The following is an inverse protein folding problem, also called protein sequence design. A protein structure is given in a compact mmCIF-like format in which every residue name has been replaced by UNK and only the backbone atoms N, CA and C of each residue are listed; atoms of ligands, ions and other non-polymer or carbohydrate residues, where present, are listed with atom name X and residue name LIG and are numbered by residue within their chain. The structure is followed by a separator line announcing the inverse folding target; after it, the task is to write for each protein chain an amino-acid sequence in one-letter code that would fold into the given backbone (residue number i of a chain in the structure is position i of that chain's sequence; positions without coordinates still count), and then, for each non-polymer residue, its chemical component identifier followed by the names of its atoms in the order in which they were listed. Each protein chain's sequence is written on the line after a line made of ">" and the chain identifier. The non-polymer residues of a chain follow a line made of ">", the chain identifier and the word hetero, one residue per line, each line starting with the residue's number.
data_IF_023708921729
#
_entry.id   IF_023708921729
#
_cell.length_a   1.000
_cell.length_b   1.000
_cell.length_c   1.000
_cell.angle_alpha   90.00
_cell.angle_beta   90.00
_cell.angle_gamma   90.00
#
_symmetry.space_group_name_H-M   'P 1'
#
loop_
_entity.id
_entity.type
_entity.pdbx_description
1 polymer ?
#
# COMPACT_ATOMS: atom_id res chain seq x y z
N UNK A 1 3.31 16.15 -28.52
CA UNK A 1 2.10 15.59 -29.09
C UNK A 1 1.68 14.64 -28.14
N UNK A 2 0.23 14.43 -28.83
CA UNK A 2 -0.31 13.15 -28.31
C UNK A 2 -0.82 11.75 -29.10
N UNK A 3 0.20 11.92 -30.00
CA UNK A 3 0.07 10.93 -31.36
C UNK A 3 0.59 9.39 -30.20
N UNK A 4 0.39 8.61 -30.67
CA UNK A 4 0.25 7.26 -29.52
C UNK A 4 0.45 7.53 -28.52
N UNK A 5 -0.72 7.67 -27.76
CA UNK A 5 -1.11 7.28 -26.69
C UNK A 5 -1.40 6.20 -26.27
N UNK A 6 -0.82 6.24 -25.22
CA UNK A 6 -0.97 4.79 -24.46
C UNK A 6 -1.22 4.35 -23.10
N UNK A 7 -2.00 3.75 -23.03
CA UNK A 7 -2.69 3.09 -21.81
C UNK A 7 -1.36 2.01 -21.22
N UNK A 8 -0.89 2.50 -20.36
CA UNK A 8 0.08 1.45 -19.78
C UNK A 8 -0.49 1.12 -18.49
N UNK A 9 -0.55 -0.65 -17.98
CA UNK A 9 -0.11 -0.43 -17.03
C UNK A 9 0.07 -1.94 -16.71
N UNK A 10 1.54 -1.97 -15.80
CA UNK A 10 1.93 -2.69 -15.16
C UNK A 10 1.42 -3.63 -13.93
N UNK A 11 1.91 -4.60 -13.78
CA UNK A 11 1.01 -5.30 -12.49
C UNK A 11 2.23 -6.68 -12.45
N UNK A 12 2.74 -6.22 -11.05
CA UNK A 12 3.93 -7.47 -10.38
C UNK A 12 3.52 -8.12 -9.33
N UNK A 13 3.39 -9.32 -9.42
CA UNK A 13 3.07 -9.71 -7.79
C UNK A 13 4.68 -10.20 -6.92
N UNK A 14 4.69 -9.32 -5.86
CA UNK A 14 5.93 -9.78 -5.24
C UNK A 14 6.03 -11.09 -4.00
N UNK A 15 5.54 -11.63 -3.94
CA UNK A 15 5.18 -12.89 -2.91
C UNK A 15 4.32 -14.07 -4.09
N UNK A 16 4.84 -15.04 -3.37
CA UNK A 16 4.45 -16.48 -4.31
C UNK A 16 3.16 -16.68 -3.55
N UNK A 17 2.51 -16.81 -4.32
CA UNK A 17 0.84 -17.24 -4.33
C UNK A 17 0.71 -18.34 -5.26
N UNK A 18 0.22 -19.16 -4.88
CA UNK A 18 -0.37 -20.59 -5.71
C UNK A 18 -1.85 -20.27 -6.65
N UNK A 19 -1.53 -19.20 -7.76
CA UNK A 19 -2.35 -18.84 -8.31
C UNK A 19 -1.81 -19.84 -9.82
N UNK A 20 -3.47 -20.43 -10.27
CA UNK A 20 -3.23 -20.95 -11.83
C UNK A 20 -2.95 -20.30 -12.68
N UNK A 21 -3.71 -18.94 -12.24
CA UNK A 21 -3.87 -17.97 -13.35
C UNK A 21 -3.92 -16.37 -12.94
N UNK A 22 -3.41 -16.00 -13.35
CA UNK A 22 -2.97 -14.39 -12.90
C UNK A 22 -4.30 -13.68 -13.37
N UNK A 23 -5.27 -13.49 -12.61
CA UNK A 23 -6.46 -13.47 -12.86
C UNK A 23 -6.85 -12.21 -11.82
N UNK A 24 -6.84 -11.45 -11.97
CA UNK A 24 -7.19 -9.71 -11.33
C UNK A 24 -8.20 -9.20 -11.00
N UNK A 25 -9.08 -9.87 -10.18
CA UNK A 25 -10.61 -9.34 -10.03
C UNK A 25 -10.96 -7.87 -10.27
N UNK A 26 -11.63 -7.16 -10.91
CA UNK A 26 -11.99 -6.22 -10.34
C UNK A 26 -13.04 -6.07 -8.87
N UNK A 27 -12.08 -5.45 -8.03
CA UNK A 27 -12.86 -5.93 -6.72
C UNK A 27 -13.14 -4.50 -5.86
N UNK A 28 -14.06 -4.67 -5.03
CA UNK A 28 -13.80 -3.09 -4.55
C UNK A 28 -13.24 -3.31 -2.68
N UNK A 29 -12.52 -2.87 -2.15
CA UNK A 29 -11.66 -2.74 -1.40
C UNK A 29 -12.23 -2.02 -0.53
N UNK A 30 -11.94 -2.92 1.06
CA UNK A 30 -12.66 -2.10 2.07
C UNK A 30 -12.13 -1.23 2.94
N UNK A 31 -10.43 -0.75 2.49
CA UNK A 31 -10.07 0.30 2.71
C UNK A 31 -9.59 0.76 1.75
N UNK A 32 -9.40 2.17 1.22
CA UNK A 32 -8.49 2.72 -0.19
C UNK A 32 -8.16 3.56 0.64
N UNK A 33 -6.73 4.62 0.58
CA UNK A 33 -6.18 5.69 0.87
C UNK A 33 -4.98 5.74 0.11
N UNK A 34 -5.07 7.52 0.02
CA UNK A 34 -4.14 8.05 -0.55
C UNK A 34 -3.16 8.80 0.21
N UNK A 35 -1.72 8.58 -0.23
CA UNK A 35 -0.66 9.40 0.40
C UNK A 35 0.26 10.03 -0.84
N UNK A 36 1.04 11.19 -0.26
CA UNK A 36 1.96 11.39 -1.26
C UNK A 36 3.22 10.68 -0.93
N UNK A 37 3.83 10.25 -2.22
CA UNK A 37 4.49 9.42 -2.23
C UNK A 37 5.83 9.26 -1.77
N UNK A 38 6.29 11.00 -1.79
CA UNK A 38 7.36 11.46 -0.54
C UNK A 38 7.20 10.82 1.05
N UNK A 39 6.00 11.41 1.81
CA UNK A 39 5.65 11.06 2.75
C UNK A 39 5.99 9.32 2.88
N UNK A 40 5.44 8.74 2.17
CA UNK A 40 5.14 7.31 2.39
C UNK A 40 6.25 6.61 2.09
N UNK A 41 7.41 7.13 1.41
CA UNK A 41 8.33 6.81 1.12
C UNK A 41 9.53 6.67 2.46
N UNK A 42 9.05 7.91 3.27
CA UNK A 42 10.25 8.31 4.01
C UNK A 42 9.93 7.99 5.39
N UNK A 43 8.16 7.45 5.64
CA UNK A 43 7.71 6.80 6.80
C UNK A 43 8.04 4.79 6.82
N UNK A 44 8.13 4.55 5.42
CA UNK A 44 8.45 3.66 5.32
C UNK A 44 9.99 2.65 5.84
N UNK A 45 10.63 3.79 5.58
CA UNK A 45 12.31 4.12 5.15
C UNK A 45 12.47 3.71 7.21
N UNK A 46 11.79 5.27 7.55
CA UNK A 46 11.88 5.04 9.19
C UNK A 46 11.42 4.10 9.67
N UNK A 47 10.64 3.63 9.29
CA UNK A 47 9.75 1.81 10.13
C UNK A 47 10.45 0.99 9.91
N UNK A 48 11.37 0.65 8.58
CA UNK A 48 12.22 -0.60 8.19
C UNK A 48 13.47 -0.46 9.08
N UNK A 49 13.49 0.69 9.64
CA UNK A 49 14.87 0.75 10.95
C UNK A 49 14.20 -0.02 12.37
N UNK A 50 13.01 -0.24 12.60
CA UNK A 50 12.73 -0.92 13.85
C UNK A 50 12.32 -1.74 13.72
N UNK A 51 11.99 -2.34 12.87
CA UNK A 51 11.29 -3.87 12.30
C UNK A 51 11.29 -4.51 10.46
N UNK A 52 10.99 -5.78 10.60
CA UNK A 52 10.82 -6.33 9.84
C UNK A 52 9.61 -6.22 8.86
N UNK A 53 8.31 -6.10 9.28
CA UNK A 53 6.78 -5.81 9.54
C UNK A 53 5.99 -4.75 9.62
N UNK A 54 5.42 -4.50 8.56
CA UNK A 54 4.54 -3.52 9.17
C UNK A 54 3.24 -3.73 9.48
N UNK A 55 2.74 -3.21 10.82
CA UNK A 55 0.85 -3.49 10.87
C UNK A 55 0.58 -2.09 10.52
N UNK A 56 -0.39 -2.49 9.51
CA UNK A 56 -1.47 -1.22 9.20
C UNK A 56 -2.69 -1.24 9.46
N UNK A 57 -3.24 -0.43 10.35
CA UNK A 57 -4.26 -0.30 10.98
C UNK A 57 -5.26 0.84 10.16
N UNK A 58 -6.93 0.54 9.82
CA UNK A 58 -7.23 1.49 9.41
C UNK A 58 -8.40 1.03 9.88
N UNK A 59 -9.40 3.21 9.99
CA UNK A 59 -10.33 2.82 11.07
C UNK A 59 -11.28 3.94 10.12
N UNK A 60 -12.32 4.65 11.15
CA UNK A 60 -12.91 5.45 10.28
C UNK A 60 -12.08 7.01 10.75
N UNK A 61 -11.31 6.89 11.77
CA UNK A 61 -10.53 7.92 12.28
C UNK A 61 -9.47 8.37 12.06
N UNK A 62 -8.81 7.12 11.71
CA UNK A 62 -7.12 7.40 11.29
C UNK A 62 -6.77 6.24 10.67
N UNK A 63 -5.17 6.15 9.93
CA UNK A 63 -4.45 5.10 9.83
C UNK A 63 -3.43 5.11 10.64
N UNK A 64 -2.75 3.87 10.84
CA UNK A 64 -1.73 3.59 11.89
C UNK A 64 -0.84 2.95 11.23
N UNK A 65 0.30 3.27 11.24
CA UNK A 65 1.48 2.10 10.60
C UNK A 65 2.35 1.92 11.67
N UNK A 66 2.68 0.55 12.29
CA UNK A 66 3.33 0.16 12.83
C UNK A 66 4.25 -1.03 13.24
N UNK A 67 5.67 -0.96 13.97
CA UNK A 67 6.11 -2.06 13.35
C UNK A 67 6.94 -2.26 14.88
N UNK A 68 7.22 -3.25 14.83
CA UNK A 68 7.72 -3.66 16.06
C UNK A 68 9.28 -4.34 16.17
N UNK A 69 10.64 -4.42 17.10
CA UNK A 69 11.41 -4.98 16.56
C UNK A 69 12.59 -5.45 17.88
N UNK A 70 13.81 -5.79 17.69
CA UNK A 70 14.13 -5.71 19.35
C UNK A 70 14.85 -4.19 19.47
N UNK A 71 14.88 -3.66 18.55
CA UNK A 71 15.31 -2.09 19.39
C UNK A 71 14.32 -1.22 19.80
N UNK A 72 12.82 -1.60 19.95
CA UNK A 72 11.99 -1.21 20.26
C UNK A 72 10.45 -1.07 19.17
N UNK A 73 9.70 -0.26 19.23
CA UNK A 73 8.64 -0.34 18.59
C UNK A 73 8.38 1.51 17.71
N UNK A 74 8.06 1.29 16.69
CA UNK A 74 7.55 2.57 16.54
C UNK A 74 6.22 2.69 15.48
N UNK A 75 5.05 3.88 15.62
CA UNK A 75 4.16 3.93 15.54
C UNK A 75 3.99 5.15 14.83
N UNK A 76 2.93 5.16 13.35
CA UNK A 76 2.73 6.54 13.15
C UNK A 76 1.48 6.45 12.54
N UNK A 77 0.51 7.75 13.34
CA UNK A 77 -0.85 7.56 13.53
C UNK A 77 -0.77 8.97 12.22
N UNK A 78 -1.80 8.56 11.46
CA UNK A 78 -2.03 9.42 10.81
C UNK A 78 -3.30 9.98 10.52
N UNK A 79 -3.47 11.22 10.74
CA UNK A 79 -5.08 11.77 10.89
C UNK A 79 -5.88 11.49 9.41
N UNK A 80 -6.99 11.45 9.43
CA UNK A 80 -7.75 11.72 8.09
C UNK A 80 -7.68 13.32 7.73
N UNK A 81 -7.55 14.11 8.27
CA UNK A 81 -7.01 15.50 7.37
C UNK A 81 -5.56 15.21 6.50
N UNK A 82 -4.88 14.67 7.51
CA UNK A 82 -3.88 14.62 6.25
C UNK A 82 -3.74 13.34 5.07
N UNK A 83 -4.16 12.77 5.16
CA UNK A 83 -5.05 11.28 3.89
C UNK A 83 -5.17 12.42 2.53
N UNK A 84 -4.48 12.14 1.30
CA UNK A 84 -5.03 12.98 0.14
C UNK A 84 -6.78 12.70 -0.52
N UNK A 85 -6.57 11.34 0.34
CA UNK A 85 -7.80 10.26 -0.24
C UNK A 85 -8.02 9.51 0.79
N UNK A 86 -9.72 9.12 1.53
CA UNK A 86 -9.42 7.56 2.42
C UNK A 86 -10.69 7.42 2.25
N UNK A 87 -10.95 6.27 2.04
CA UNK A 87 -12.41 5.72 1.89
C UNK A 87 -12.41 4.45 2.89
N UNK A 88 -13.68 3.64 3.60
CA UNK A 88 -13.74 3.10 4.82
C UNK A 88 -15.29 2.36 4.61
N UNK A 89 -15.45 1.08 4.64
CA UNK A 89 -16.80 0.11 4.65
C UNK A 89 -16.82 1.14 6.32
N UNK A 90 -18.19 1.29 6.36
CA UNK A 90 -18.64 1.74 7.20
C UNK A 90 -18.63 0.72 8.42
N UNK A 91 -18.26 1.02 10.13
CA UNK A 91 -18.22 0.31 11.00
C UNK A 91 -17.12 -1.04 10.83
N UNK A 92 -16.40 -1.19 9.72
CA UNK A 92 -14.98 -1.61 9.39
C UNK A 92 -13.82 -0.99 10.16
N UNK A 93 -13.08 -1.96 10.74
CA UNK A 93 -11.94 -1.85 11.15
C UNK A 93 -10.39 -2.81 10.51
N UNK A 94 -9.59 -2.62 9.73
CA UNK A 94 -9.10 -3.20 9.33
C UNK A 94 -7.48 -3.59 10.03
N UNK A 95 -6.64 -4.50 10.47
CA UNK A 95 -5.70 -4.61 10.22
C UNK A 95 -5.05 -5.54 9.84
N UNK A 96 -3.97 -5.49 9.13
CA UNK A 96 -2.96 -6.16 8.57
C UNK A 96 -1.40 -6.14 8.82
N UNK A 97 -0.79 -6.81 8.50
CA UNK A 97 0.74 -7.24 8.47
C UNK A 97 1.68 -7.40 6.82
N UNK A 98 2.16 -6.94 6.93
CA UNK A 98 3.17 -7.03 5.27
C UNK A 98 4.50 -6.68 5.99
N UNK A 99 5.22 -7.12 4.81
CA UNK A 99 6.67 -7.42 4.98
C UNK A 99 6.96 -5.66 4.12
N UNK A 100 7.54 -4.83 5.31
CA UNK A 100 8.54 -3.80 4.64
C UNK A 100 9.74 -3.95 4.02
N UNK A 101 10.11 -5.34 3.74
CA UNK A 101 11.35 -5.50 2.87
C UNK A 101 10.76 -5.27 1.57
N UNK A 102 9.50 -5.68 1.31
CA UNK A 102 8.72 -5.96 -0.01
C UNK A 102 8.32 -4.27 -0.46
N UNK A 103 7.70 -3.99 0.66
CA UNK A 103 7.43 -2.27 0.61
C UNK A 103 8.41 -1.53 0.15
N UNK A 104 9.30 -1.62 0.88
CA UNK A 104 10.53 -0.42 0.95
C UNK A 104 10.82 -0.68 -0.81
N UNK A 105 10.78 -1.97 -1.70
CA UNK A 105 11.34 -1.93 -2.33
C UNK A 105 10.31 -1.64 -3.84
N UNK A 106 9.37 -1.19 -3.65
CA UNK A 106 8.44 -0.71 -4.54
C UNK A 106 7.93 0.54 -4.24
N UNK A 107 8.67 1.33 -2.79
CA UNK A 107 8.17 2.51 -2.21
C UNK A 107 9.56 3.38 -2.16
N UNK A 108 10.63 3.08 -2.96
CA UNK A 108 11.71 4.06 -2.12
C UNK A 108 11.69 4.54 -3.25
N UNK A 109 11.26 5.12 -4.55
CA UNK A 109 11.19 6.50 -5.46
C UNK A 109 9.82 7.20 -5.54
N UNK A 110 9.93 8.08 -5.02
CA UNK A 110 9.28 9.45 -4.83
C UNK A 110 8.85 10.02 -5.98
N UNK A 111 9.40 9.64 -7.59
CA UNK A 111 9.75 10.34 -8.81
C UNK A 111 8.88 9.16 -9.64
N UNK A 112 8.41 8.75 -8.97
CA UNK A 112 7.09 7.94 -10.01
C UNK A 112 5.97 8.80 -10.28
N UNK A 113 5.73 8.95 -9.06
CA UNK A 113 4.12 9.86 -9.17
C UNK A 113 4.03 10.64 -7.73
N UNK A 114 2.97 11.57 -7.70
CA UNK A 114 2.91 12.39 -6.57
C UNK A 114 2.51 11.74 -5.56
N UNK A 115 1.27 11.16 -5.53
CA UNK A 115 0.45 10.18 -4.83
C UNK A 115 0.38 8.75 -4.85
N UNK A 116 0.62 7.80 -3.93
CA UNK A 116 0.70 6.43 -4.16
C UNK A 116 -0.89 5.62 -3.60
N UNK A 117 -1.73 5.09 -4.24
CA UNK A 117 -2.90 4.67 -3.66
C UNK A 117 -2.80 3.33 -2.94
N UNK A 118 -3.26 3.09 -1.83
CA UNK A 118 -3.51 1.70 -1.42
C UNK A 118 -4.50 1.22 -1.01
N UNK A 119 -4.85 -0.12 -1.72
CA UNK A 119 -6.18 -0.33 -1.30
C UNK A 119 -5.88 -2.00 -0.47
N UNK A 120 -6.63 -2.16 0.53
CA UNK A 120 -6.71 -3.46 1.53
C UNK A 120 -8.04 -4.01 1.58
N UNK A 121 -7.89 -4.96 1.65
CA UNK A 121 -9.29 -6.01 2.61
C UNK A 121 -8.40 -7.07 3.35
N UNK A 122 -9.51 -7.93 4.14
CA UNK A 122 -8.85 -9.02 4.85
C UNK A 122 -8.68 -10.10 3.56
N UNK A 123 -7.81 -11.05 3.81
CA UNK A 123 -7.76 -12.11 3.20
C UNK A 123 -7.74 -11.85 1.24
N UNK A 124 -6.92 -10.65 1.29
CA UNK A 124 -6.54 -10.44 -0.13
C UNK A 124 -5.11 -9.54 -0.09
N UNK A 125 -4.36 -9.59 -1.59
CA UNK A 125 -3.42 -9.09 -1.51
C UNK A 125 -3.60 -7.02 -1.23
N UNK A 126 -2.88 -6.71 -0.76
CA UNK A 126 -3.08 -5.12 -0.91
C UNK A 126 -2.65 -4.78 -1.97
N UNK A 127 -3.27 -3.91 -2.68
CA UNK A 127 -3.01 -3.03 -4.25
C UNK A 127 -1.78 -1.29 -3.50
N UNK A 128 -0.90 -1.82 -4.30
CA UNK A 128 -0.59 -0.37 -4.22
C UNK A 128 0.08 0.24 -5.90
N UNK A 129 -0.82 1.44 -6.15
CA UNK A 129 -0.76 1.65 -7.16
C UNK A 129 -0.62 2.96 -7.91
N UNK A 130 0.68 3.18 -8.19
CA UNK A 130 1.54 4.72 -8.80
C UNK A 130 0.66 4.89 -10.22
N UNK A 131 0.30 6.55 -9.97
CA UNK A 131 -0.49 7.22 -11.24
C UNK A 131 1.12 7.78 -12.28
N UNK A 132 1.64 7.14 -13.31
CA UNK A 132 2.56 8.04 -13.97
C UNK A 132 1.84 8.94 -15.05
N UNK A 133 0.43 9.21 -15.10
CA UNK A 133 0.04 9.86 -16.19
C UNK A 133 -0.09 9.43 -17.53
N UNK A 134 -0.79 10.34 -17.99
CA UNK A 134 -1.39 9.54 -19.30
C UNK A 134 -1.78 8.48 -19.52
N UNK A 135 -2.85 7.65 -18.95
CA UNK A 135 -3.08 6.91 -18.43
C UNK A 135 -2.48 5.44 -18.44
N UNK A 136 -1.34 5.31 -17.75
CA UNK A 136 -0.35 5.28 -17.42
C UNK A 136 -0.47 4.56 -16.04
N UNK A 137 -0.30 3.46 -15.36
CA UNK A 137 0.47 3.48 -13.98
C UNK A 137 1.17 2.06 -13.95
N UNK A 138 1.64 1.67 -12.31
CA UNK A 138 1.95 0.88 -12.26
C UNK A 138 1.42 0.09 -10.58
N UNK A 139 0.81 -0.82 -10.79
CA UNK A 139 0.37 -1.78 -9.82
C UNK A 139 1.33 -2.38 -9.16
N UNK A 140 1.43 -2.60 -7.85
CA UNK A 140 2.34 -4.07 -7.12
C UNK A 140 0.87 -4.36 -6.15
N UNK A 141 1.29 -6.09 -6.05
CA UNK A 141 -0.04 -6.62 -4.48
C UNK A 141 0.99 -7.38 -4.16
N UNK A 142 0.92 -7.42 -2.75
CA UNK A 142 1.46 -8.23 -1.88
C UNK A 142 0.35 -8.70 -1.15
N UNK A 143 0.97 -9.74 -0.48
CA UNK A 143 -0.08 -10.74 0.45
C UNK A 143 0.74 -10.27 1.59
N UNK A 144 -0.78 -10.31 2.95
CA UNK A 144 -0.66 -9.86 4.16
C UNK A 144 -0.06 -11.49 4.73
N UNK A 145 1.00 -10.93 5.94
CA UNK A 145 1.21 -12.19 6.22
C UNK A 145 0.55 -12.81 7.34
N UNK A 146 0.33 -14.12 7.23
CA UNK A 146 -0.77 -14.84 7.91
C UNK A 146 -0.32 -14.96 9.46
N UNK A 147 -1.55 -14.96 10.27
CA UNK A 147 -0.74 -15.25 11.76
C UNK A 147 -1.34 -16.76 12.01
N UNK A 148 0.01 -17.08 12.46
CA UNK A 148 -0.46 -18.77 12.82
C UNK A 148 -1.13 -18.68 14.53
#
# INVERSE_FOLDING_TARGET
>A
AKKGEYKKSFKMPLVEYDYEEMHIPNVEYDAEFSLSAKQISEMFSQLSNFGNDIIINCSEEDISLSTNGVSGEMTVDIPIDDISSYSIVEGEKITLTYSLAYINKMCITNKLSTDVDFSLSNDMPMKIRYDLGDDSSIMFFIAPKMND
#
